data_IF_339360288951
#
_entry.id   IF_339360288951
#
_cell.length_a   1.000
_cell.length_b   1.000
_cell.length_c   1.000
_cell.angle_alpha   90.00
_cell.angle_beta   90.00
_cell.angle_gamma   90.00
#
_symmetry.space_group_name_H-M   'P 1'
#
loop_
_entity.id
_entity.type
_entity.pdbx_description
1 polymer ?
#
# COMPACT_ATOMS: atom_id res chain seq x y z
N UNK A 1 19.49 -42.53 44.14
CA UNK A 1 19.15 -42.19 45.29
C UNK A 1 18.95 -40.61 44.71
N UNK A 2 17.59 -40.43 44.07
CA UNK A 2 15.75 -39.99 44.22
C UNK A 2 15.91 -39.14 45.19
N UNK A 3 15.93 -38.09 44.76
CA UNK A 3 14.50 -37.19 45.31
C UNK A 3 14.32 -36.43 44.25
N UNK A 4 13.24 -35.56 44.28
CA UNK A 4 12.62 -34.61 42.75
C UNK A 4 10.95 -34.02 43.39
N UNK A 5 11.31 -32.63 43.11
CA UNK A 5 10.33 -31.73 43.33
C UNK A 5 9.81 -30.71 44.65
N UNK A 6 10.36 -29.91 44.56
CA UNK A 6 9.63 -28.86 44.10
C UNK A 6 10.20 -27.76 43.39
N UNK A 7 9.76 -27.14 42.23
CA UNK A 7 9.90 -26.41 41.89
C UNK A 7 8.37 -25.91 41.84
N UNK A 8 7.88 -24.42 41.69
CA UNK A 8 7.82 -23.43 41.07
C UNK A 8 8.08 -22.02 41.24
N UNK A 9 9.50 -21.29 40.62
CA UNK A 9 9.15 -19.99 40.38
C UNK A 9 10.83 -19.96 39.81
N UNK A 10 11.10 -20.40 38.53
CA UNK A 10 11.75 -19.81 37.65
C UNK A 10 11.20 -18.17 37.11
N UNK A 11 11.24 -17.33 36.80
CA UNK A 11 12.67 -17.38 35.71
C UNK A 11 13.47 -16.15 36.18
N UNK A 12 15.01 -16.70 35.67
CA UNK A 12 15.99 -15.93 35.86
C UNK A 12 16.20 -14.51 35.09
N UNK A 13 16.91 -13.40 35.85
CA UNK A 13 17.62 -12.69 34.77
C UNK A 13 18.79 -13.04 33.99
N UNK A 14 17.80 -13.71 32.51
CA UNK A 14 18.47 -13.84 31.17
C UNK A 14 18.61 -13.13 30.05
N UNK A 15 20.16 -12.67 29.81
CA UNK A 15 20.19 -12.05 28.66
C UNK A 15 20.38 -10.66 28.64
N UNK A 16 21.46 -9.75 28.29
CA UNK A 16 21.21 -8.48 27.91
C UNK A 16 20.55 -8.26 26.24
N UNK A 17 19.55 -8.81 25.64
CA UNK A 17 19.45 -8.31 24.50
C UNK A 17 19.72 -6.92 23.84
N UNK A 18 20.96 -6.77 22.99
CA UNK A 18 20.97 -5.98 22.09
C UNK A 18 19.98 -5.41 21.41
N UNK A 19 19.02 -4.33 22.10
CA UNK A 19 18.34 -3.46 21.27
C UNK A 19 19.00 -3.13 20.08
N UNK A 20 18.13 -3.60 18.69
CA UNK A 20 18.60 -3.51 17.49
C UNK A 20 18.70 -5.11 16.19
N UNK A 21 17.82 -5.05 15.39
CA UNK A 21 17.48 -4.44 14.50
C UNK A 21 15.71 -4.71 14.80
N UNK A 22 15.42 -3.25 15.28
CA UNK A 22 13.92 -3.09 14.08
C UNK A 22 14.38 -2.13 13.08
N UNK A 23 14.43 -3.17 11.92
CA UNK A 23 14.44 -2.34 10.63
C UNK A 23 12.54 -2.40 10.64
N UNK A 24 12.06 -1.53 11.24
CA UNK A 24 10.77 -0.75 10.57
C UNK A 24 11.56 -0.40 10.00
N UNK A 25 11.82 -0.36 8.89
CA UNK A 25 11.59 0.41 7.53
C UNK A 25 10.48 1.24 7.70
N UNK A 26 10.46 2.25 8.16
CA UNK A 26 9.60 3.32 8.56
C UNK A 26 9.51 3.58 6.99
N UNK A 27 8.34 3.25 6.36
CA UNK A 27 7.50 3.03 5.28
C UNK A 27 8.15 4.56 5.02
N UNK A 28 9.02 5.11 3.59
CA UNK A 28 9.72 6.35 3.61
C UNK A 28 8.72 7.02 2.84
N UNK A 29 8.28 7.98 3.36
CA UNK A 29 6.79 8.66 2.81
C UNK A 29 7.14 9.30 1.62
N UNK A 30 7.80 8.46 0.27
CA UNK A 30 8.08 8.31 -1.13
C UNK A 30 6.19 9.34 -1.29
N UNK A 31 5.56 9.74 -2.32
CA UNK A 31 4.40 10.26 -2.79
C UNK A 31 4.30 9.06 -3.30
N UNK A 32 4.19 7.65 -2.97
CA UNK A 32 3.90 6.98 -3.84
C UNK A 32 2.40 6.59 -4.27
N UNK A 33 2.51 6.67 -5.64
CA UNK A 33 1.29 6.18 -6.41
C UNK A 33 0.10 5.24 -5.45
N UNK A 34 -0.73 5.78 -5.32
CA UNK A 34 -1.06 4.71 -4.32
C UNK A 34 -2.13 3.29 -4.70
N UNK A 35 -1.64 2.34 -4.15
CA UNK A 35 -2.17 1.26 -4.83
C UNK A 35 -3.78 0.79 -5.14
N UNK A 36 -4.85 1.81 -4.57
CA UNK A 36 -6.03 1.52 -4.73
C UNK A 36 -6.50 3.16 -5.16
N UNK A 37 -7.53 3.08 -6.08
CA UNK A 37 -8.38 4.18 -6.14
C UNK A 37 -9.78 3.66 -6.78
N UNK A 38 -10.13 4.57 -5.63
CA UNK A 38 -11.98 4.51 -5.42
C UNK A 38 -12.48 3.26 -5.06
N UNK A 39 -11.57 2.48 -4.25
CA UNK A 39 -11.69 1.08 -3.74
C UNK A 39 -11.59 -0.19 -5.10
N UNK A 40 -10.70 0.31 -6.29
CA UNK A 40 -10.75 -0.68 -7.43
C UNK A 40 -8.88 -0.58 -6.75
N UNK A 41 -8.41 -1.70 -6.81
CA UNK A 41 -7.12 -2.37 -7.02
C UNK A 41 -5.77 -2.13 -8.43
N UNK A 42 -4.95 -1.07 -8.28
CA UNK A 42 -4.23 -1.07 -9.24
C UNK A 42 -3.62 -2.06 -9.44
N UNK A 43 -3.13 -1.86 -10.90
CA UNK A 43 -1.77 -3.03 -11.36
C UNK A 43 -0.87 -2.67 -11.23
N UNK A 44 0.60 -3.22 -11.21
CA UNK A 44 1.88 -2.58 -10.97
C UNK A 44 2.08 -1.71 -12.37
N UNK A 45 1.76 -2.35 -13.61
CA UNK A 45 1.51 -1.63 -15.02
C UNK A 45 1.18 -0.16 -14.67
N UNK A 46 -0.05 0.17 -14.24
CA UNK A 46 -1.34 1.29 -14.24
C UNK A 46 -0.09 2.28 -13.27
N UNK A 47 0.12 1.70 -11.64
CA UNK A 47 1.12 2.40 -10.50
C UNK A 47 2.39 2.89 -11.57
N UNK A 48 3.06 1.98 -12.34
CA UNK A 48 4.37 2.39 -13.16
C UNK A 48 3.63 3.95 -14.23
N UNK A 49 2.93 3.73 -15.02
CA UNK A 49 2.15 4.67 -15.71
C UNK A 49 2.48 6.13 -14.90
N UNK A 50 1.59 6.21 -13.82
CA UNK A 50 1.31 6.52 -13.09
C UNK A 50 2.25 7.35 -12.33
N UNK A 51 3.31 6.63 -11.97
CA UNK A 51 4.59 7.38 -11.49
C UNK A 51 5.40 7.82 -12.53
N UNK A 52 5.28 7.37 -13.55
CA UNK A 52 5.62 8.04 -14.63
C UNK A 52 4.88 9.79 -14.85
N UNK A 53 3.70 10.01 -14.35
CA UNK A 53 3.31 11.10 -14.92
C UNK A 53 2.26 10.53 -16.20
N UNK A 54 1.96 9.47 -16.39
CA UNK A 54 1.55 9.21 -17.70
C UNK A 54 0.05 8.87 -17.27
N UNK A 55 -0.95 8.78 -18.28
CA UNK A 55 -1.79 8.00 -18.54
C UNK A 55 -2.31 6.48 -18.40
N UNK A 56 -3.17 5.66 -17.20
CA UNK A 56 -3.54 4.37 -16.85
C UNK A 56 -4.49 4.06 -17.61
N UNK A 57 -4.77 2.76 -18.31
CA UNK A 57 -6.45 2.73 -17.98
C UNK A 57 -6.76 1.54 -17.10
N UNK A 58 -8.38 2.18 -16.13
CA UNK A 58 -8.43 1.46 -15.19
C UNK A 58 -10.06 1.22 -15.72
N UNK A 59 -10.53 -0.50 -15.10
CA UNK A 59 -11.81 -0.80 -15.68
C UNK A 59 -12.18 -1.28 -14.07
N UNK A 60 -13.71 -1.24 -13.61
CA UNK A 60 -14.29 -1.65 -12.35
C UNK A 60 -14.12 -1.34 -11.28
N UNK A 61 -14.25 0.78 -11.84
CA UNK A 61 -14.47 1.34 -10.83
C UNK A 61 -16.27 1.77 -10.43
N UNK A 62 -16.95 1.93 -8.94
CA UNK A 62 -18.06 1.61 -8.94
C UNK A 62 -19.22 3.04 -9.12
N UNK A 63 -19.77 3.26 -9.46
CA UNK A 63 -20.74 4.37 -9.60
C UNK A 63 -21.81 4.64 -7.92
N UNK A 64 -22.30 5.70 -7.51
CA UNK A 64 -23.27 5.64 -6.44
C UNK A 64 -24.46 4.94 -6.83
N UNK A 65 -24.63 4.64 -8.44
CA UNK A 65 -25.86 3.66 -8.95
C UNK A 65 -25.35 2.25 -8.73
N UNK A 66 -24.14 1.59 -8.42
CA UNK A 66 -23.64 -0.05 -8.10
C UNK A 66 -23.18 -0.22 -9.49
N UNK A 67 -23.17 0.84 -10.66
CA UNK A 67 -22.65 0.30 -12.04
C UNK A 67 -20.92 0.74 -11.85
N UNK A 68 -20.08 -0.21 -12.69
CA UNK A 68 -19.16 -0.51 -13.06
C UNK A 68 -18.65 0.47 -14.21
N UNK A 69 -18.05 1.27 -14.00
CA UNK A 69 -17.55 2.09 -15.17
C UNK A 69 -16.23 2.25 -15.08
N UNK A 70 -15.20 2.33 -16.63
CA UNK A 70 -14.18 2.36 -16.80
C UNK A 70 -13.48 3.71 -17.43
N UNK A 71 -12.26 4.05 -17.52
CA UNK A 71 -11.80 5.06 -18.16
C UNK A 71 -10.33 5.37 -17.85
N UNK A 72 -9.93 6.49 -18.13
CA UNK A 72 -8.20 6.48 -17.38
C UNK A 72 -7.86 7.60 -16.42
N UNK A 73 -6.72 6.93 -15.67
CA UNK A 73 -6.66 7.82 -14.69
C UNK A 73 -4.95 8.13 -15.13
N UNK A 74 -4.98 9.55 -14.39
CA UNK A 74 -3.51 10.05 -14.37
C UNK A 74 -3.25 10.47 -12.97
N UNK A 75 -1.32 10.02 -12.39
CA UNK A 75 -1.35 10.97 -10.86
C UNK A 75 -0.78 11.79 -11.40
N UNK A 76 -1.13 13.08 -11.00
CA UNK A 76 -0.94 14.04 -10.41
C UNK A 76 0.26 14.58 -9.29
N UNK A 77 0.90 14.68 -9.58
CA UNK A 77 1.89 14.45 -8.29
C UNK A 77 1.96 15.73 -7.65
N UNK A 78 1.76 16.99 -8.46
CA UNK A 78 1.06 18.19 -7.64
C UNK A 78 -0.12 18.08 -6.73
N UNK A 79 -1.18 17.22 -7.04
CA UNK A 79 -2.29 17.23 -6.43
C UNK A 79 -1.73 15.62 -4.93
N UNK A 80 -0.83 15.36 -5.22
CA UNK A 80 -0.57 14.06 -4.70
C UNK A 80 -1.63 13.23 -4.71
N UNK A 81 -2.47 13.19 -5.91
CA UNK A 81 -3.77 12.25 -5.83
C UNK A 81 -4.04 12.00 -7.60
N UNK A 82 -4.72 11.00 -7.77
CA UNK A 82 -5.22 10.14 -8.99
C UNK A 82 -6.60 10.55 -9.22
N UNK A 83 -6.24 11.48 -10.70
CA UNK A 83 -7.14 12.14 -11.35
C UNK A 83 -7.84 11.23 -12.20
N UNK A 84 -9.09 10.99 -12.20
CA UNK A 84 -10.04 10.46 -13.44
C UNK A 84 -10.39 11.13 -14.48
N UNK A 85 -10.49 10.24 -15.85
CA UNK A 85 -10.64 11.42 -16.82
C UNK A 85 -11.84 10.20 -17.63
N UNK A 86 -13.01 10.44 -18.08
CA UNK A 86 -14.24 9.57 -18.71
C UNK A 86 -13.34 9.91 -20.35
N UNK A 87 -13.40 10.83 -20.84
CA UNK A 87 -12.98 11.34 -22.20
C UNK A 87 -11.18 11.40 -22.32
N UNK A 88 -10.33 10.36 -23.02
CA UNK A 88 -9.50 11.02 -23.61
C UNK A 88 -9.57 12.33 -24.70
N UNK A 89 -8.32 13.72 -24.07
CA UNK A 89 -8.55 14.64 -24.35
C UNK A 89 -8.11 14.51 -25.42
N UNK A 90 -7.10 13.40 -26.52
CA UNK A 90 -7.21 13.57 -27.58
C UNK A 90 -7.45 13.16 -28.88
N UNK A 91 -8.97 13.40 -28.52
CA UNK A 91 -9.95 12.99 -29.73
C UNK A 91 -10.58 14.62 -29.69
N UNK A 92 -10.17 15.52 -30.40
CA UNK A 92 -10.63 16.47 -31.06
C UNK A 92 -11.16 16.24 -32.29
#
# INVERSE_FOLDING_TARGET
>A
MIDFILNPKYFPFGEPTPRSAGFSVVHHSESEVPSHFRGVRLRQWQMDKLKAGETAYIKGLESKKGKTYQGYICFDKTMGRIVFSFKNPMKK
#
